data_IF_932549352653
#
_entry.id   IF_932549352653
#
_cell.length_a   1.000
_cell.length_b   1.000
_cell.length_c   1.000
_cell.angle_alpha   90.00
_cell.angle_beta   90.00
_cell.angle_gamma   90.00
#
_symmetry.space_group_name_H-M   'P 1'
#
loop_
_entity.id
_entity.type
_entity.pdbx_description
1 polymer ?
#
# COMPACT_ATOMS: atom_id res chain seq x y z
N UNK A 1 4.78 45.16 -16.89
CA UNK A 1 4.64 44.30 -16.36
C UNK A 1 4.40 43.11 -17.23
N UNK A 2 5.19 42.12 -16.97
CA UNK A 2 5.89 40.93 -17.63
C UNK A 2 4.66 39.83 -16.56
N UNK A 3 4.05 39.31 -16.96
CA UNK A 3 3.09 37.93 -16.60
C UNK A 3 4.04 36.90 -16.47
N UNK A 4 4.70 36.51 -15.80
CA UNK A 4 4.80 35.70 -14.90
C UNK A 4 3.85 34.31 -14.99
N UNK A 5 4.59 33.76 -15.90
CA UNK A 5 3.51 32.68 -16.11
C UNK A 5 3.73 31.38 -14.59
N UNK A 6 3.43 31.16 -14.06
CA UNK A 6 3.17 30.37 -12.60
C UNK A 6 2.89 29.23 -13.11
N UNK A 7 3.76 28.40 -13.43
CA UNK A 7 3.67 26.67 -13.65
C UNK A 7 3.46 26.06 -12.44
N UNK A 8 2.75 25.10 -12.38
CA UNK A 8 2.26 24.19 -11.50
C UNK A 8 1.82 22.70 -11.92
N UNK A 9 2.92 22.04 -11.08
CA UNK A 9 2.53 20.25 -11.37
C UNK A 9 1.98 19.40 -10.40
N UNK A 10 1.30 18.75 -10.75
CA UNK A 10 0.55 17.91 -9.46
C UNK A 10 0.92 16.44 -9.30
N UNK A 11 1.94 15.67 -8.12
CA UNK A 11 1.65 14.22 -8.41
C UNK A 11 1.22 13.27 -7.26
N UNK A 12 0.70 11.94 -7.83
CA UNK A 12 0.79 11.06 -6.81
C UNK A 12 1.45 9.75 -7.18
N UNK A 13 2.21 9.47 -6.00
CA UNK A 13 2.46 7.77 -5.71
C UNK A 13 1.67 7.37 -5.02
N UNK A 14 1.71 5.80 -5.58
CA UNK A 14 0.43 5.09 -4.96
C UNK A 14 1.13 3.47 -4.74
N UNK A 15 0.49 2.96 -3.30
CA UNK A 15 1.10 1.89 -3.12
C UNK A 15 1.83 2.17 -1.51
N UNK A 16 1.98 0.97 -0.35
CA UNK A 16 3.19 1.30 0.24
C UNK A 16 4.00 2.61 0.87
N UNK A 17 4.50 3.00 1.48
CA UNK A 17 5.08 3.70 1.68
C UNK A 17 6.41 3.60 3.31
N UNK A 18 7.43 3.25 3.38
CA UNK A 18 8.61 3.01 4.71
C UNK A 18 9.50 3.98 4.53
N UNK A 19 9.36 4.94 5.71
CA UNK A 19 10.19 6.18 5.82
C UNK A 19 11.02 5.64 7.11
N UNK A 20 12.00 5.31 6.71
CA UNK A 20 13.46 5.76 7.22
C UNK A 20 13.71 6.76 7.84
N UNK A 21 14.64 6.32 8.99
CA UNK A 21 15.23 8.00 9.41
C UNK A 21 16.66 8.33 9.05
N UNK A 22 17.21 7.58 7.85
CA UNK A 22 17.65 7.43 7.24
C UNK A 22 17.68 7.88 5.36
N UNK A 23 16.87 7.64 5.27
CA UNK A 23 16.12 7.84 3.83
C UNK A 23 15.48 9.34 3.92
N UNK A 24 14.86 9.48 5.25
CA UNK A 24 14.36 10.85 5.46
C UNK A 24 15.48 12.22 5.79
N UNK A 25 16.94 11.86 6.21
CA UNK A 25 17.89 12.67 6.25
C UNK A 25 18.08 12.68 4.68
N UNK A 26 18.59 11.90 4.37
CA UNK A 26 19.18 12.11 2.64
C UNK A 26 18.20 12.83 2.37
N UNK A 27 16.78 12.54 2.21
CA UNK A 27 15.75 13.33 1.22
C UNK A 27 15.83 14.85 1.75
N UNK A 28 15.99 15.34 3.12
CA UNK A 28 16.11 16.73 3.00
C UNK A 28 17.29 16.93 3.35
N UNK A 29 18.06 16.77 3.04
CA UNK A 29 19.57 16.61 2.11
C UNK A 29 19.36 17.46 0.56
N UNK A 30 18.50 16.77 0.18
CA UNK A 30 18.24 16.44 -1.45
C UNK A 30 17.34 17.93 -1.22
N UNK A 31 16.08 18.34 -0.43
CA UNK A 31 15.52 19.28 -0.86
C UNK A 31 16.47 20.82 -0.41
N UNK A 32 17.17 20.35 0.97
CA UNK A 32 17.70 21.82 1.44
C UNK A 32 18.56 22.46 0.44
N UNK A 33 19.27 21.47 -0.64
CA UNK A 33 20.42 21.92 -1.71
C UNK A 33 19.57 22.82 -2.99
N UNK A 34 18.10 22.83 -2.74
CA UNK A 34 17.38 23.70 -3.61
C UNK A 34 15.96 24.35 -3.10
N UNK A 35 16.15 24.19 -1.88
CA UNK A 35 15.40 25.19 -0.95
C UNK A 35 16.10 25.46 0.38
N UNK A 36 16.10 27.13 0.98
CA UNK A 36 17.11 27.91 1.89
C UNK A 36 16.17 27.35 3.29
N UNK A 37 14.70 26.86 3.25
CA UNK A 37 13.81 26.52 4.51
C UNK A 37 13.30 25.29 4.10
N UNK A 38 13.26 24.31 5.06
CA UNK A 38 12.20 23.12 4.84
C UNK A 38 11.58 22.69 6.20
N UNK A 39 10.23 23.48 6.33
CA UNK A 39 8.92 23.32 7.04
C UNK A 39 8.21 21.88 6.92
N UNK A 40 7.98 20.98 8.70
CA UNK A 40 8.01 19.74 8.65
C UNK A 40 6.53 20.43 9.31
N UNK A 41 5.63 19.60 8.70
CA UNK A 41 4.12 19.92 9.89
C UNK A 41 3.53 18.05 9.77
N UNK A 42 3.67 17.86 11.19
CA UNK A 42 3.23 16.00 11.30
C UNK A 42 1.59 16.14 11.84
N UNK A 43 0.50 15.44 11.48
CA UNK A 43 -0.67 15.19 12.17
C UNK A 43 -0.65 13.65 12.81
N UNK A 44 -1.03 14.05 13.54
CA UNK A 44 -1.14 12.81 15.16
C UNK A 44 -2.17 12.26 14.95
N UNK A 45 -2.36 10.87 15.99
CA UNK A 45 -3.73 9.92 15.39
C UNK A 45 -4.86 10.57 16.26
N UNK A 46 -4.90 11.41 17.32
CA UNK A 46 -5.55 12.16 17.85
C UNK A 46 -6.01 13.69 17.25
N UNK A 47 -5.66 13.96 15.70
CA UNK A 47 -5.99 14.91 14.92
C UNK A 47 -5.59 15.93 15.22
N UNK A 48 -4.63 16.31 16.22
CA UNK A 48 -3.65 17.55 16.31
C UNK A 48 -2.56 18.22 15.41
N UNK A 49 -1.97 18.91 14.89
CA UNK A 49 -1.46 19.02 14.41
C UNK A 49 0.01 19.93 14.91
N UNK A 50 0.92 18.89 14.45
CA UNK A 50 2.15 19.50 15.15
C UNK A 50 3.45 20.00 14.24
N UNK A 51 3.98 21.28 13.97
CA UNK A 51 4.86 21.86 13.48
C UNK A 51 6.25 21.55 14.12
N UNK A 52 7.56 20.88 13.26
CA UNK A 52 8.24 20.97 13.73
C UNK A 52 9.53 22.15 12.91
N UNK A 53 10.19 22.21 14.14
CA UNK A 53 11.46 23.48 13.36
C UNK A 53 12.37 23.05 12.43
N UNK A 54 12.48 21.82 12.67
CA UNK A 54 13.82 21.07 12.18
C UNK A 54 13.86 19.28 11.93
N UNK A 55 14.30 19.13 11.13
CA UNK A 55 14.19 17.24 11.30
C UNK A 55 14.84 16.92 12.34
N UNK A 56 16.02 17.21 13.04
CA UNK A 56 16.53 16.43 14.06
C UNK A 56 14.94 16.71 15.75
N UNK A 57 13.99 17.35 15.55
CA UNK A 57 12.93 17.65 15.92
C UNK A 57 12.00 16.93 15.89
N UNK A 58 11.46 16.47 14.48
CA UNK A 58 10.98 15.50 14.10
C UNK A 58 11.06 13.77 14.28
N UNK A 59 12.35 13.95 14.32
CA UNK A 59 12.91 12.11 14.25
C UNK A 59 13.50 12.07 16.09
N UNK A 60 13.49 12.94 16.60
CA UNK A 60 13.19 12.46 18.23
C UNK A 60 12.16 12.71 18.73
N UNK A 61 11.06 13.16 18.02
CA UNK A 61 9.56 13.00 18.17
C UNK A 61 9.18 11.69 19.41
N UNK A 62 9.01 11.66 20.67
CA UNK A 62 8.89 10.09 21.46
C UNK A 62 7.86 9.04 20.55
N UNK A 63 6.63 9.77 19.83
CA UNK A 63 5.81 9.21 19.29
C UNK A 63 4.59 8.30 19.71
N UNK A 64 4.14 8.93 21.13
CA UNK A 64 3.42 7.83 21.66
C UNK A 64 2.59 7.63 21.47
N UNK A 65 1.87 5.91 21.87
CA UNK A 65 0.56 5.82 20.97
C UNK A 65 -0.63 6.38 20.78
N UNK A 66 -1.38 7.38 21.77
CA UNK A 66 -2.21 8.24 21.45
C UNK A 66 -1.93 9.37 20.77
N UNK A 67 -0.75 9.76 20.66
CA UNK A 67 -0.03 11.12 19.58
C UNK A 67 0.75 10.82 18.74
N UNK A 68 0.91 9.34 18.00
CA UNK A 68 1.91 9.32 17.31
C UNK A 68 1.51 9.74 15.74
N UNK A 69 2.58 9.95 15.26
CA UNK A 69 2.39 10.70 13.74
C UNK A 69 1.80 9.81 13.16
N UNK A 70 1.33 10.13 12.22
CA UNK A 70 0.11 9.16 10.83
C UNK A 70 0.52 9.61 10.12
N UNK A 71 0.51 10.99 9.89
CA UNK A 71 0.74 11.86 8.59
C UNK A 71 1.65 13.02 8.58
N UNK A 72 2.26 13.18 7.64
CA UNK A 72 2.98 14.44 7.61
C UNK A 72 2.99 15.07 6.56
N UNK A 73 3.27 16.37 6.43
CA UNK A 73 3.83 17.26 4.98
C UNK A 73 4.95 18.14 5.26
N UNK A 74 5.69 17.92 3.97
CA UNK A 74 7.33 19.40 3.95
C UNK A 74 6.45 20.09 2.82
N UNK A 75 6.73 21.35 3.35
CA UNK A 75 6.48 22.74 2.78
C UNK A 75 7.68 23.22 2.76
N UNK A 76 8.23 23.69 1.04
CA UNK A 76 9.85 24.36 0.79
C UNK A 76 8.87 25.49 -0.27
N UNK A 77 9.21 26.86 0.12
CA UNK A 77 9.31 27.92 -1.14
C UNK A 77 10.44 28.72 -0.91
N UNK A 78 10.58 29.12 -2.11
CA UNK A 78 11.48 30.47 -2.46
C UNK A 78 10.30 31.56 -3.65
N UNK A 79 11.18 32.61 -3.60
CA UNK A 79 10.36 33.21 -4.38
C UNK A 79 10.14 33.23 -5.73
N UNK A 80 10.64 32.10 -6.12
CA UNK A 80 10.18 31.68 -7.61
C UNK A 80 9.44 30.07 -8.01
N UNK A 81 9.90 29.40 -6.52
CA UNK A 81 9.27 27.84 -6.71
C UNK A 81 9.04 27.59 -5.51
N UNK A 82 7.87 26.43 -5.33
CA UNK A 82 7.45 25.83 -4.13
C UNK A 82 7.53 24.35 -4.10
N UNK A 83 7.56 23.92 -2.82
CA UNK A 83 6.63 22.05 -3.40
C UNK A 83 6.63 21.76 -1.64
N UNK A 84 5.01 21.46 -2.22
CA UNK A 84 4.27 21.10 -0.99
C UNK A 84 4.35 19.29 -1.11
N UNK A 85 4.56 18.52 -0.28
CA UNK A 85 4.67 17.35 -0.29
C UNK A 85 4.23 16.49 1.06
N UNK A 86 2.95 15.76 0.73
CA UNK A 86 2.40 15.10 1.68
C UNK A 86 1.98 13.76 1.85
N UNK A 87 2.90 13.17 2.99
CA UNK A 87 2.74 11.92 3.11
C UNK A 87 1.23 11.60 4.15
N UNK A 88 0.34 10.56 3.76
CA UNK A 88 -0.29 10.08 3.96
C UNK A 88 -1.60 9.19 3.86
N UNK A 89 -1.96 8.47 4.64
CA UNK A 89 -2.78 6.72 4.53
C UNK A 89 -4.16 7.45 3.99
N UNK A 90 -4.28 7.82 2.50
CA UNK A 90 -5.61 7.37 1.62
C UNK A 90 -5.96 6.31 1.01
N UNK A 91 -6.70 4.98 2.10
CA UNK A 91 -6.85 3.90 1.42
C UNK A 91 -7.77 3.88 0.63
N UNK A 92 -7.60 3.61 -0.53
CA UNK A 92 -8.74 3.48 -2.00
C UNK A 92 -8.88 1.79 -2.01
N UNK A 93 -9.74 1.26 -2.58
CA UNK A 93 -10.15 0.11 -3.04
C UNK A 93 -9.07 -1.06 -3.26
N UNK A 94 -8.67 -0.44 -4.30
CA UNK A 94 -7.88 -1.00 -5.24
C UNK A 94 -6.19 -0.51 -5.38
N UNK A 95 -5.80 0.76 -4.94
CA UNK A 95 -4.46 1.09 -4.31
C UNK A 95 -4.76 2.27 -3.65
N UNK A 96 -4.06 1.89 -2.68
CA UNK A 96 -3.40 3.42 -1.76
C UNK A 96 -2.99 4.32 -2.21
N UNK A 97 -3.40 5.57 -1.99
CA UNK A 97 -2.92 6.80 -2.38
C UNK A 97 -2.11 7.02 -0.76
N UNK A 98 -0.64 7.10 -1.31
CA UNK A 98 0.13 7.32 0.35
C UNK A 98 1.15 8.31 0.00
N UNK A 99 1.08 9.20 -1.24
CA UNK A 99 2.11 10.56 -1.22
C UNK A 99 1.27 11.60 -2.32
N UNK A 100 1.12 12.67 -1.94
CA UNK A 100 0.77 13.58 -2.83
C UNK A 100 1.90 15.29 -3.29
N UNK A 101 2.63 15.56 -4.77
CA UNK A 101 3.25 16.76 -4.24
C UNK A 101 2.42 17.73 -5.15
N UNK A 102 2.61 18.79 -4.74
CA UNK A 102 2.79 19.66 -5.27
C UNK A 102 3.61 21.00 -5.48
N UNK A 103 4.36 20.97 -7.06
CA UNK A 103 5.11 21.58 -7.53
C UNK A 103 4.66 23.45 -8.13
N UNK A 104 5.42 23.91 -7.54
CA UNK A 104 5.30 25.22 -8.59
C UNK A 104 6.62 25.78 -8.61
N UNK A 105 6.56 26.53 -10.13
CA UNK A 105 7.67 27.00 -10.45
C UNK A 105 7.56 28.11 -11.18
N UNK A 106 8.22 29.33 -11.88
CA UNK A 106 8.46 30.05 -12.91
C UNK A 106 9.04 29.35 -13.79
N UNK A 107 10.29 28.98 -13.74
CA UNK A 107 11.57 28.40 -14.83
C UNK A 107 11.14 26.47 -14.68
N UNK A 108 10.75 26.66 -16.26
CA UNK A 108 10.03 25.36 -16.94
C UNK A 108 11.39 24.54 -17.10
N UNK A 109 12.44 24.47 -17.64
CA UNK A 109 13.91 23.62 -17.57
C UNK A 109 13.90 23.43 -16.41
N UNK A 110 14.28 24.47 -15.25
CA UNK A 110 14.54 23.78 -14.13
C UNK A 110 13.16 22.96 -13.27
N UNK A 111 11.74 22.98 -13.32
CA UNK A 111 11.03 22.46 -12.91
C UNK A 111 10.77 21.15 -13.27
N UNK A 112 10.66 20.67 -14.62
CA UNK A 112 10.54 19.48 -15.10
C UNK A 112 12.43 18.60 -14.61
N UNK A 113 13.67 19.23 -14.52
CA UNK A 113 14.44 18.49 -13.68
C UNK A 113 14.30 17.82 -12.69
N UNK A 114 14.02 19.18 -11.55
CA UNK A 114 13.62 18.81 -10.56
C UNK A 114 12.91 17.83 -9.64
N UNK A 115 11.70 17.90 -10.88
CA UNK A 115 10.28 17.05 -10.81
C UNK A 115 10.68 15.65 -11.22
N UNK A 116 11.35 15.63 -12.05
CA UNK A 116 12.26 13.75 -12.17
C UNK A 116 12.96 13.92 -11.28
N UNK A 117 14.25 14.32 -10.96
CA UNK A 117 14.69 13.97 -9.66
C UNK A 117 13.91 14.06 -8.27
N UNK A 118 13.11 14.81 -7.67
CA UNK A 118 11.86 14.23 -7.00
C UNK A 118 11.51 13.05 -6.63
N UNK A 119 10.89 12.83 -8.14
CA UNK A 119 10.39 11.49 -8.83
C UNK A 119 10.58 10.46 -8.39
N UNK A 120 12.51 10.47 -8.27
CA UNK A 120 13.49 9.45 -8.24
C UNK A 120 13.57 9.14 -6.56
N UNK A 121 13.82 10.32 -6.04
CA UNK A 121 14.10 10.69 -4.52
C UNK A 121 12.87 9.86 -3.56
N UNK A 122 11.63 9.97 -4.24
CA UNK A 122 10.33 9.73 -3.89
C UNK A 122 10.21 8.26 -3.81
N UNK A 123 10.53 7.39 -5.15
CA UNK A 123 10.74 5.90 -5.23
C UNK A 123 11.26 5.22 -4.02
N UNK A 124 12.51 5.97 -3.55
CA UNK A 124 13.24 5.22 -2.48
C UNK A 124 12.76 5.08 -0.88
N UNK A 125 11.66 5.64 -0.80
CA UNK A 125 10.69 5.27 0.45
C UNK A 125 9.69 4.35 -0.02
N UNK A 126 9.80 3.08 -1.23
CA UNK A 126 8.76 2.55 -1.60
C UNK A 126 9.67 1.30 -0.60
N UNK A 127 8.92 0.27 0.09
CA UNK A 127 9.30 -0.60 0.40
C UNK A 127 9.39 -2.39 -0.31
N UNK A 128 10.11 -2.99 0.02
CA UNK A 128 10.11 -4.53 -1.21
C UNK A 128 8.76 -4.82 -1.07
N UNK A 129 7.71 -4.66 0.16
CA UNK A 129 6.46 -5.52 0.58
C UNK A 129 5.28 -4.45 -0.50
N UNK A 130 5.85 -3.10 -1.35
CA UNK A 130 4.48 -2.47 -1.49
C UNK A 130 3.81 -2.86 -2.40
N UNK A 131 4.03 -4.14 -3.15
CA UNK A 131 3.34 -5.21 -3.84
C UNK A 131 1.77 -6.08 -3.06
N UNK A 132 2.05 -6.43 -1.82
CA UNK A 132 1.23 -6.67 -0.92
C UNK A 132 0.60 -5.67 -0.49
N UNK A 133 0.34 -4.69 -0.29
CA UNK A 133 -0.73 -3.56 -0.29
C UNK A 133 -1.40 -2.93 -1.24
N UNK A 134 -1.17 -3.35 -2.43
CA UNK A 134 -2.02 -2.88 -3.46
C UNK A 134 -3.64 -3.66 -3.12
N UNK A 135 -3.96 -4.90 -3.08
CA UNK A 135 -5.43 -4.99 -3.20
C UNK A 135 -5.38 -5.35 -1.92
N UNK A 136 -6.65 -4.78 -1.85
CA UNK A 136 -7.24 -4.77 -0.16
C UNK A 136 -8.03 -6.30 -0.09
N UNK A 137 -7.37 -6.90 0.71
CA UNK A 137 -7.67 -8.91 0.71
C UNK A 137 -9.31 -8.55 1.69
N UNK A 138 -10.14 -7.74 2.64
CA UNK A 138 -11.33 -7.69 3.05
C UNK A 138 -12.21 -7.99 1.42
N UNK A 139 -12.02 -7.49 0.87
CA UNK A 139 -12.96 -7.17 -0.41
C UNK A 139 -12.61 -7.99 -1.98
N UNK A 140 -11.11 -7.13 -2.16
CA UNK A 140 -10.98 -7.81 -3.64
C UNK A 140 -10.58 -9.82 -3.27
N UNK A 141 -9.94 -9.89 -2.29
CA UNK A 141 -9.99 -11.49 -2.18
C UNK A 141 -11.32 -12.38 -2.52
N UNK A 142 -12.57 -12.13 -2.12
CA UNK A 142 -13.90 -12.69 -2.10
C UNK A 142 -14.29 -12.40 -3.41
N UNK A 143 -14.05 -11.00 -4.02
CA UNK A 143 -14.28 -10.41 -5.10
C UNK A 143 -13.90 -11.54 -6.39
N UNK A 144 -12.32 -11.76 -6.32
CA UNK A 144 -11.43 -12.86 -7.35
C UNK A 144 -11.93 -14.18 -6.88
N UNK A 145 -12.28 -14.48 -5.99
CA UNK A 145 -12.83 -15.83 -5.70
C UNK A 145 -14.16 -15.56 -6.15
N UNK A 146 -14.67 -14.71 -6.46
CA UNK A 146 -16.03 -14.78 -7.27
C UNK A 146 -16.03 -14.63 -8.84
N UNK A 147 -14.98 -14.24 -8.75
CA UNK A 147 -14.88 -13.96 -10.61
C UNK A 147 -14.12 -15.17 -11.22
N UNK A 148 -12.90 -15.59 -10.17
CA UNK A 148 -12.54 -17.26 -10.25
C UNK A 148 -13.60 -18.50 -10.70
N UNK A 149 -14.36 -18.56 -9.31
CA UNK A 149 -15.60 -19.40 -10.01
C UNK A 149 -16.65 -18.84 -10.75
N UNK A 150 -16.55 -18.31 -11.00
CA UNK A 150 -17.67 -17.22 -12.00
C UNK A 150 -17.08 -17.78 -13.54
N UNK A 151 -15.79 -17.58 -14.06
CA UNK A 151 -15.16 -18.46 -14.64
C UNK A 151 -15.00 -19.61 -14.96
N UNK A 152 -14.95 -20.25 -14.29
CA UNK A 152 -15.11 -21.45 -14.16
C UNK A 152 -15.81 -22.38 -14.21
N UNK A 153 -16.99 -21.74 -13.52
CA UNK A 153 -18.87 -21.93 -13.82
C UNK A 153 -18.74 -21.87 -15.66
N UNK A 154 -18.66 -20.76 -16.20
CA UNK A 154 -18.88 -19.83 -17.31
C UNK A 154 -18.13 -21.40 -18.50
N UNK A 155 -16.96 -21.29 -18.01
CA UNK A 155 -16.45 -22.59 -19.45
C UNK A 155 -16.79 -23.87 -19.40
N UNK A 156 -17.04 -24.37 -17.74
CA UNK A 156 -17.83 -25.35 -18.08
C UNK A 156 -19.08 -25.84 -18.79
N UNK A 157 -20.18 -24.40 -18.58
CA UNK A 157 -21.06 -24.20 -19.33
C UNK A 157 -20.81 -24.72 -20.76
N UNK A 158 -20.17 -23.47 -21.20
CA UNK A 158 -19.41 -23.79 -22.57
C UNK A 158 -19.02 -24.98 -22.75
N UNK A 159 -18.30 -25.51 -22.93
CA UNK A 159 -17.95 -27.28 -23.08
C UNK A 159 -18.57 -28.07 -22.85
N UNK A 160 -20.13 -27.68 -22.22
CA UNK A 160 -20.47 -28.67 -22.25
C UNK A 160 -22.14 -28.46 -23.55
N UNK A 161 -22.44 -27.13 -23.31
CA UNK A 161 -22.95 -26.68 -24.77
C UNK A 161 -22.98 -26.99 -25.74
N UNK A 162 -20.97 -27.15 -25.65
CA UNK A 162 -20.96 -27.51 -27.52
C UNK A 162 -20.60 -28.67 -26.90
N UNK A 163 -21.43 -29.86 -26.52
CA UNK A 163 -21.05 -30.82 -26.78
C UNK A 163 -20.07 -32.08 -26.32
N UNK A 164 -19.31 -31.06 -25.20
CA UNK A 164 -17.99 -31.25 -24.91
C UNK A 164 -17.99 -31.99 -23.13
N UNK A 165 -17.56 -32.99 -22.72
CA UNK A 165 -16.95 -33.54 -21.41
C UNK A 165 -16.72 -32.30 -20.35
N UNK A 166 -17.70 -31.45 -19.69
CA UNK A 166 -17.38 -30.74 -18.63
C UNK A 166 -16.17 -31.17 -17.84
N UNK A 167 -15.57 -30.25 -16.71
CA UNK A 167 -14.82 -30.52 -15.35
C UNK A 167 -15.63 -30.41 -14.27
N UNK A 168 -16.27 -29.93 -14.22
CA UNK A 168 -17.83 -29.56 -13.00
C UNK A 168 -18.85 -31.24 -13.30
N UNK A 169 -19.13 -31.49 -12.04
CA UNK A 169 -20.52 -32.30 -12.27
C UNK A 169 -21.88 -31.67 -12.19
N UNK A 170 -21.90 -31.07 -12.92
CA UNK A 170 -23.14 -29.79 -12.52
C UNK A 170 -23.84 -30.04 -14.03
N UNK A 171 -25.21 -30.49 -13.32
CA UNK A 171 -26.17 -30.22 -14.56
C UNK A 171 -26.93 -28.74 -14.93
N UNK A 172 -26.76 -28.50 -15.87
CA UNK A 172 -26.66 -27.14 -15.97
C UNK A 172 -28.68 -27.14 -16.78
N UNK A 173 -29.33 -28.17 -16.61
CA UNK A 173 -31.48 -28.14 -16.96
C UNK A 173 -31.46 -27.65 -16.18
N UNK A 174 -32.35 -26.77 -17.19
CA UNK A 174 -33.80 -26.42 -16.46
C UNK A 174 -35.01 -27.34 -15.51
N UNK A 175 -34.75 -27.89 -14.42
CA UNK A 175 -35.78 -28.33 -13.88
C UNK A 175 -36.20 -27.60 -13.06
N UNK A 176 -37.45 -27.26 -12.92
CA UNK A 176 -38.44 -26.78 -12.41
C UNK A 176 -38.67 -27.37 -10.94
N UNK A 177 -37.12 -27.51 -10.08
CA UNK A 177 -37.42 -27.98 -8.76
C UNK A 177 -36.69 -26.88 -8.10
N UNK A 178 -37.63 -25.75 -7.55
CA UNK A 178 -37.04 -24.96 -6.52
C UNK A 178 -36.83 -25.46 -5.62
N UNK A 179 -35.80 -26.21 -5.31
CA UNK A 179 -34.94 -25.96 -3.59
C UNK A 179 -33.86 -25.40 -3.31
N UNK A 180 -33.61 -24.18 -3.28
CA UNK A 180 -32.93 -22.88 -3.12
C UNK A 180 -31.99 -23.18 -2.57
N UNK A 181 -30.66 -23.72 -3.02
CA UNK A 181 -29.52 -23.72 -2.27
C UNK A 181 -28.43 -22.61 -2.15
N UNK A 182 -29.01 -21.18 -2.67
CA UNK A 182 -28.36 -20.22 -2.81
C UNK A 182 -28.22 -19.95 -1.19
N UNK A 183 -28.97 -20.78 -0.28
CA UNK A 183 -28.97 -19.73 0.83
C UNK A 183 -27.63 -20.57 1.67
N UNK A 184 -27.37 -21.83 1.01
CA UNK A 184 -26.05 -22.60 2.07
C UNK A 184 -25.17 -21.88 0.98
N UNK A 185 -24.94 -21.22 0.20
CA UNK A 185 -24.18 -20.05 -0.59
C UNK A 185 -23.57 -19.23 0.01
N UNK A 186 -24.66 -18.62 0.34
CA UNK A 186 -24.42 -17.10 0.92
C UNK A 186 -23.83 -17.50 2.38
N UNK A 187 -24.38 -18.37 3.37
CA UNK A 187 -23.97 -18.49 4.75
C UNK A 187 -22.11 -18.58 4.63
N UNK A 188 -21.36 -19.61 3.56
CA UNK A 188 -20.25 -19.88 3.14
C UNK A 188 -19.63 -18.36 2.81
N UNK A 189 -20.23 -17.15 2.30
CA UNK A 189 -19.71 -16.37 2.37
C UNK A 189 -19.48 -15.38 4.14
N UNK A 190 -19.84 -15.58 4.74
CA UNK A 190 -19.64 -15.26 5.78
C UNK A 190 -18.21 -15.23 6.76
N UNK A 191 -18.44 -16.68 6.77
CA UNK A 191 -16.72 -17.11 7.26
C UNK A 191 -15.80 -16.75 6.09
N UNK A 192 -15.82 -16.71 5.14
CA UNK A 192 -14.86 -16.75 4.11
C UNK A 192 -14.76 -14.39 4.16
N UNK A 193 -15.58 -13.57 4.15
CA UNK A 193 -15.84 -12.65 4.60
C UNK A 193 -15.14 -12.24 6.19
N UNK A 194 -14.86 -13.06 6.79
CA UNK A 194 -14.58 -12.87 8.35
C UNK A 194 -13.27 -13.02 8.23
N UNK A 195 -12.59 -14.14 7.88
CA UNK A 195 -11.39 -14.87 7.09
C UNK A 195 -10.37 -13.66 6.77
N UNK A 196 -11.32 -13.72 5.79
CA UNK A 196 -10.23 -12.32 4.74
C UNK A 196 -10.22 -10.34 5.65
N UNK A 197 -11.35 -10.03 6.36
CA UNK A 197 -10.73 -9.08 7.23
C UNK A 197 -9.93 -9.65 7.98
N UNK A 198 -9.74 -10.61 8.98
CA UNK A 198 -9.04 -10.97 9.57
C UNK A 198 -7.52 -11.05 9.36
N UNK A 199 -7.32 -12.20 8.32
CA UNK A 199 -6.11 -12.05 7.05
C UNK A 199 -5.40 -10.62 6.79
N UNK A 200 -6.68 -9.29 6.59
CA UNK A 200 -6.14 -8.03 5.88
C UNK A 200 -6.20 -7.36 7.05
N UNK A 201 -6.39 -7.43 8.47
CA UNK A 201 -6.04 -6.86 9.46
C UNK A 201 -4.45 -7.24 10.20
N UNK A 202 -4.12 -8.44 9.65
CA UNK A 202 -3.27 -8.91 10.34
C UNK A 202 -1.89 -8.62 8.75
N UNK A 203 -2.71 -8.79 7.89
CA UNK A 203 -1.40 -7.84 6.87
C UNK A 203 -0.92 -6.47 6.71
N UNK A 204 -1.95 -5.90 7.31
CA UNK A 204 -2.21 -4.25 7.52
C UNK A 204 -1.39 -3.67 8.91
N UNK A 205 -1.16 -4.84 9.90
CA UNK A 205 -0.07 -4.87 11.12
C UNK A 205 1.24 -4.88 10.96
N UNK A 206 1.54 -6.47 9.74
CA UNK A 206 3.24 -6.40 9.59
C UNK A 206 3.22 -5.66 8.51
N UNK A 207 2.76 -5.42 7.13
CA UNK A 207 2.86 -4.41 5.95
C UNK A 207 1.95 -3.15 6.41
N UNK A 208 2.26 -2.19 6.75
CA UNK A 208 1.49 -0.86 6.76
C UNK A 208 2.10 -0.22 5.79
N UNK A 209 0.80 0.40 5.29
CA UNK A 209 0.59 1.59 3.83
C UNK A 209 1.19 2.63 4.03
N UNK A 210 1.20 2.83 5.17
CA UNK A 210 2.42 4.28 6.01
C UNK A 210 2.94 4.11 6.83
N UNK A 211 4.30 3.71 7.15
CA UNK A 211 5.09 3.94 8.49
C UNK A 211 6.16 4.49 8.55
N UNK A 212 6.18 5.22 9.68
CA UNK A 212 7.01 6.34 9.77
C UNK A 212 8.22 5.26 10.76
N UNK A 213 9.21 4.90 10.41
CA UNK A 213 10.29 4.10 11.39
C UNK A 213 11.08 5.72 11.80
N UNK A 214 10.78 5.91 12.47
CA UNK A 214 11.85 7.49 13.28
C UNK A 214 11.65 7.05 15.02
N UNK A 215 12.70 7.30 15.41
CA UNK A 215 13.23 7.46 17.23
C UNK A 215 12.40 6.02 17.54
N UNK A 216 11.79 6.38 18.43
CA UNK A 216 11.29 4.65 19.22
C UNK A 216 10.65 3.77 18.40
N UNK A 217 9.88 4.62 17.12
CA UNK A 217 9.32 3.65 15.99
C UNK A 217 10.17 2.41 15.44
N UNK A 218 11.39 2.79 15.62
CA UNK A 218 12.55 1.97 14.83
C UNK A 218 12.42 0.33 15.40
N UNK A 219 12.16 0.42 16.72
CA UNK A 219 12.15 -1.06 17.48
C UNK A 219 11.03 -1.71 17.08
N UNK A 220 9.26 -0.71 17.15
CA UNK A 220 8.40 -1.67 16.40
C UNK A 220 8.53 -1.81 15.26
N UNK A 221 9.23 -1.34 14.26
CA UNK A 221 9.27 -2.09 12.57
C UNK A 221 10.03 -3.29 12.48
N UNK A 222 11.36 -2.96 13.44
CA UNK A 222 11.79 -4.17 13.64
C UNK A 222 11.41 -5.39 14.20
N UNK A 223 10.51 -5.31 15.22
CA UNK A 223 9.70 -6.49 15.67
C UNK A 223 8.88 -6.60 14.70
N UNK A 224 8.07 -6.23 13.69
CA UNK A 224 7.20 -6.10 12.88
C UNK A 224 7.94 -6.81 11.67
N UNK A 225 8.95 -7.06 11.34
CA UNK A 225 10.07 -7.28 10.06
C UNK A 225 10.15 -8.55 10.92
N UNK A 226 10.67 -8.82 11.91
CA UNK A 226 10.73 -9.85 12.86
C UNK A 226 9.60 -11.10 12.70
N UNK A 227 8.90 -10.67 12.92
CA UNK A 227 7.67 -11.12 12.77
C UNK A 227 7.35 -12.04 11.40
N UNK A 228 7.57 -11.11 10.07
CA UNK A 228 7.00 -11.05 9.38
C UNK A 228 7.54 -12.38 8.73
N UNK A 229 9.02 -12.28 8.49
CA UNK A 229 10.01 -12.97 8.16
C UNK A 229 9.92 -14.45 9.42
N UNK A 230 9.78 -14.68 10.34
CA UNK A 230 9.32 -16.13 10.85
C UNK A 230 8.43 -16.56 10.54
N UNK A 231 7.06 -16.10 10.17
CA UNK A 231 5.92 -16.67 9.43
C UNK A 231 5.98 -16.52 7.86
N UNK A 232 6.83 -15.84 6.78
CA UNK A 232 7.06 -16.07 5.84
C UNK A 232 7.89 -17.39 5.71
N UNK A 233 9.06 -17.63 6.38
CA UNK A 233 10.21 -18.65 6.33
C UNK A 233 9.27 -19.72 6.72
N UNK A 234 8.47 -19.47 7.62
CA UNK A 234 7.73 -21.32 8.66
C UNK A 234 6.76 -21.38 6.84
N UNK A 235 6.18 -20.72 6.39
CA UNK A 235 4.97 -21.09 5.12
C UNK A 235 6.32 -21.35 4.01
N UNK A 236 7.48 -20.97 3.66
CA UNK A 236 8.05 -20.97 2.40
C UNK A 236 8.52 -22.55 2.92
N UNK A 237 9.33 -22.89 3.78
CA UNK A 237 9.65 -24.29 4.82
C UNK A 237 8.48 -25.06 4.35
N UNK A 238 7.70 -25.11 5.11
CA UNK A 238 6.02 -25.54 4.53
C UNK A 238 6.20 -26.63 3.20
N UNK A 239 6.53 -25.05 2.38
CA UNK A 239 5.87 -25.53 0.88
C UNK A 239 7.10 -26.40 0.41
N UNK A 240 8.86 -26.13 0.47
CA UNK A 240 9.57 -27.03 0.05
C UNK A 240 9.71 -28.18 0.72
N UNK A 241 9.49 -28.36 2.13
CA UNK A 241 8.81 -29.40 2.61
C UNK A 241 8.15 -30.59 1.98
N UNK A 242 7.39 -29.90 1.57
CA UNK A 242 6.14 -30.84 0.61
C UNK A 242 6.58 -31.16 -0.73
N UNK A 243 7.11 -30.10 -1.35
CA UNK A 243 7.57 -30.30 -2.80
C UNK A 243 8.85 -31.33 -2.50
N UNK A 244 10.07 -31.45 -1.57
CA UNK A 244 11.01 -32.39 -1.41
C UNK A 244 9.92 -33.62 -1.45
N UNK A 245 9.43 -33.71 -0.36
CA UNK A 245 8.38 -34.96 0.24
C UNK A 245 7.38 -35.79 -0.69
N UNK A 246 7.42 -34.88 -2.05
CA UNK A 246 6.60 -35.18 -3.15
C UNK A 246 7.59 -35.66 -3.99
N UNK A 247 8.65 -35.01 -4.46
CA UNK A 247 9.87 -35.61 -5.01
C UNK A 247 10.62 -36.98 -4.83
N UNK A 248 10.50 -37.00 -3.32
CA UNK A 248 11.36 -38.64 -2.54
C UNK A 248 10.17 -39.48 -2.60
N UNK A 249 8.46 -39.30 -2.49
CA UNK A 249 7.64 -40.21 -2.99
C UNK A 249 7.68 -40.99 -4.35
N UNK A 250 8.05 -39.88 -5.39
CA UNK A 250 8.08 -40.45 -7.13
C UNK A 250 9.23 -41.51 -7.00
N UNK A 251 9.82 -41.39 -6.09
CA UNK A 251 11.43 -42.73 -6.62
C UNK A 251 10.86 -43.87 -5.61
#
# INVERSE_FOLDING_TARGET
>A
MSYIKKHSKHGEIYGAILILESELINFFSFLSQHFGEVKINGKTKDGTNISFSSLGEFTSYSNFEKRKIIEFELSCSETDQSVDIKFQNERGIFKPKTLKYNLRYNNQDWGFKFEDDLRQELKEFRPYYNYLTFLDLTFGLPLLLAAILTFIFSLDYLLKFSGLIGFLKVEYIYTNTSQSSWIIGVAWCIPIFLFSYSLNLFRNYLFPVLFIATGKQIKEYQKKKTIAYIIFGIFLMGIVINLISDLIKIN
#
